data_IF_532576298197
#
_entry.id   IF_532576298197
#
_cell.length_a   1.000
_cell.length_b   1.000
_cell.length_c   1.000
_cell.angle_alpha   90.00
_cell.angle_beta   90.00
_cell.angle_gamma   90.00
#
_symmetry.space_group_name_H-M   'P 1'
#
loop_
_entity.id
_entity.type
_entity.pdbx_description
1 polymer ?
#
# COMPACT_ATOMS: atom_id res chain seq x y z
N UNK A 1 56.46 7.79 22.85
CA UNK A 1 54.97 8.30 22.58
C UNK A 1 54.34 6.90 22.57
N UNK A 2 53.85 6.32 23.72
CA UNK A 2 53.37 4.74 23.90
C UNK A 2 51.57 4.40 23.62
N UNK A 3 51.70 2.99 23.31
CA UNK A 3 50.10 3.06 22.59
C UNK A 3 49.37 3.30 23.59
N UNK A 4 49.97 3.50 24.96
CA UNK A 4 48.76 3.66 25.88
C UNK A 4 47.67 5.14 25.61
N UNK A 5 48.52 6.13 25.17
CA UNK A 5 47.85 7.09 24.36
C UNK A 5 47.07 6.92 23.23
N UNK A 6 47.08 6.27 22.76
CA UNK A 6 46.24 6.00 21.23
C UNK A 6 44.89 5.12 21.64
N UNK A 7 45.16 4.24 23.10
CA UNK A 7 43.90 3.58 23.54
C UNK A 7 42.82 4.72 24.89
N UNK A 8 43.79 5.71 24.93
CA UNK A 8 42.73 6.62 25.61
C UNK A 8 42.10 7.40 24.84
N UNK A 9 42.34 7.53 23.31
CA UNK A 9 41.56 8.87 22.37
C UNK A 9 40.20 8.02 22.36
N UNK A 10 40.46 6.31 21.79
CA UNK A 10 39.18 5.31 21.47
C UNK A 10 38.28 4.96 22.65
N UNK A 11 38.37 5.62 23.44
CA UNK A 11 37.21 5.50 24.78
C UNK A 11 36.74 6.96 25.04
N UNK A 12 36.81 7.99 24.34
CA UNK A 12 36.22 9.13 24.21
C UNK A 12 34.88 9.45 23.62
N UNK A 13 34.48 8.40 22.98
CA UNK A 13 33.27 8.57 22.27
C UNK A 13 31.45 7.99 22.42
N UNK A 14 31.73 7.42 23.72
CA UNK A 14 30.72 7.41 25.04
C UNK A 14 29.92 8.83 24.84
N UNK A 15 29.95 9.94 24.40
CA UNK A 15 28.79 10.62 24.61
C UNK A 15 27.55 10.54 25.58
N UNK A 16 27.59 11.28 26.57
CA UNK A 16 26.42 10.51 27.60
C UNK A 16 25.34 11.33 26.74
N UNK A 17 24.27 10.05 27.41
CA UNK A 17 22.70 10.32 26.41
C UNK A 17 22.30 11.59 26.74
N UNK A 18 22.75 12.80 26.02
CA UNK A 18 22.53 14.09 26.26
C UNK A 18 20.52 13.91 25.99
N UNK A 19 19.82 14.88 26.76
CA UNK A 19 18.25 15.07 27.64
C UNK A 19 17.94 15.79 26.19
N UNK A 20 17.75 14.67 25.22
CA UNK A 20 17.43 15.65 24.13
C UNK A 20 15.86 16.64 23.83
N UNK A 21 16.19 17.33 23.61
CA UNK A 21 15.19 19.21 23.99
C UNK A 21 14.30 18.73 22.95
N UNK A 22 12.84 19.17 23.82
CA UNK A 22 11.91 19.21 22.78
C UNK A 22 12.02 19.96 21.20
N UNK A 23 12.82 21.09 21.63
CA UNK A 23 13.20 21.91 20.65
C UNK A 23 14.33 21.44 19.50
N UNK A 24 14.54 19.91 19.81
CA UNK A 24 15.40 19.41 18.52
C UNK A 24 14.42 18.79 17.33
N UNK A 25 12.86 18.70 17.82
CA UNK A 25 11.96 18.27 17.12
C UNK A 25 11.56 19.08 15.82
N UNK A 26 12.19 20.68 16.23
CA UNK A 26 11.84 21.50 15.21
C UNK A 26 13.45 21.90 14.13
N UNK A 27 14.22 21.14 14.19
CA UNK A 27 15.74 21.44 13.68
C UNK A 27 15.83 20.44 12.34
N UNK A 28 15.93 19.90 11.42
CA UNK A 28 16.04 19.13 10.42
C UNK A 28 16.90 18.29 10.69
N UNK A 29 16.74 17.29 9.98
CA UNK A 29 18.09 16.01 10.05
C UNK A 29 17.98 15.50 11.41
N UNK A 30 17.40 15.79 12.30
CA UNK A 30 17.64 15.74 13.98
C UNK A 30 16.98 14.20 14.40
N UNK A 31 17.39 13.10 15.07
CA UNK A 31 17.22 12.12 15.57
C UNK A 31 16.15 12.13 16.62
N UNK A 32 14.93 12.66 16.50
CA UNK A 32 14.10 12.52 17.96
C UNK A 32 13.88 11.15 18.78
N UNK A 33 14.41 11.10 19.94
CA UNK A 33 14.10 10.54 20.96
C UNK A 33 12.53 9.82 20.91
N UNK A 34 12.65 8.33 21.00
CA UNK A 34 11.23 8.02 21.59
C UNK A 34 9.57 8.41 22.57
N UNK A 35 10.12 8.94 23.26
CA UNK A 35 9.27 9.86 24.00
C UNK A 35 9.11 10.89 23.61
N UNK A 36 9.82 11.98 22.95
CA UNK A 36 8.94 13.47 22.68
C UNK A 36 8.54 12.88 21.34
N UNK A 37 8.95 11.64 20.23
CA UNK A 37 7.96 11.49 19.28
C UNK A 37 6.65 11.34 19.75
N UNK A 38 6.50 10.15 21.13
CA UNK A 38 5.12 9.88 21.32
C UNK A 38 4.39 11.21 22.18
N UNK A 39 5.10 11.99 22.32
CA UNK A 39 4.68 13.40 23.02
C UNK A 39 3.80 14.44 21.73
N UNK A 40 4.55 14.00 20.88
CA UNK A 40 4.42 15.26 19.36
C UNK A 40 3.11 14.59 19.39
N UNK A 41 3.38 13.20 18.88
CA UNK A 41 1.87 12.39 18.59
C UNK A 41 0.90 12.50 19.72
N UNK A 42 1.15 12.27 20.42
CA UNK A 42 -0.22 13.16 21.53
C UNK A 42 -0.72 14.69 21.28
N UNK A 43 0.18 14.85 21.31
CA UNK A 43 -0.43 16.71 21.08
C UNK A 43 -1.17 16.27 19.85
N UNK A 44 -0.85 16.26 18.66
CA UNK A 44 -1.64 16.10 17.13
C UNK A 44 -3.05 15.25 17.47
N UNK A 45 -2.49 14.21 18.09
CA UNK A 45 -3.91 13.77 18.65
C UNK A 45 -5.21 14.51 19.37
N UNK A 46 -4.55 15.08 20.91
CA UNK A 46 -5.28 15.93 21.10
C UNK A 46 -5.93 17.19 20.33
N UNK A 47 -5.30 17.72 19.79
CA UNK A 47 -4.82 18.88 18.98
C UNK A 47 -6.22 18.44 17.99
N UNK A 48 -6.25 17.55 17.23
CA UNK A 48 -7.17 17.04 16.29
C UNK A 48 -8.72 16.89 16.86
N UNK A 49 -8.63 15.87 18.13
CA UNK A 49 -9.90 15.75 18.71
C UNK A 49 -10.18 17.11 19.13
N UNK A 50 -9.54 18.07 20.01
CA UNK A 50 -10.09 19.32 20.23
C UNK A 50 -10.99 20.05 19.57
N UNK A 51 -10.10 20.66 17.98
CA UNK A 51 -10.83 21.02 17.06
C UNK A 51 -11.95 20.20 16.27
N UNK A 52 -11.77 18.68 16.56
CA UNK A 52 -13.18 17.96 15.67
C UNK A 52 -14.60 18.41 16.74
N UNK A 53 -14.36 18.63 18.06
CA UNK A 53 -14.79 18.48 19.36
C UNK A 53 -15.93 19.79 19.70
N UNK A 54 -14.94 20.31 19.03
CA UNK A 54 -15.62 22.49 19.00
C UNK A 54 -15.71 22.65 17.70
N UNK A 55 -15.77 22.05 16.79
CA UNK A 55 -16.37 22.00 15.22
C UNK A 55 -17.75 23.06 15.24
N UNK A 56 -17.60 23.96 14.57
CA UNK A 56 -18.83 24.50 14.73
C UNK A 56 -19.86 24.12 13.16
N UNK A 57 -19.12 23.24 12.02
CA UNK A 57 -19.56 23.01 11.30
C UNK A 57 -20.54 21.73 11.32
N UNK A 58 -21.99 21.54 11.07
CA UNK A 58 -23.19 20.99 11.18
C UNK A 58 -23.06 19.80 9.98
N UNK A 59 -21.99 19.80 9.91
CA UNK A 59 -21.50 18.74 8.39
C UNK A 59 -20.83 17.51 8.97
N UNK A 60 -19.91 18.01 9.94
CA UNK A 60 -18.88 16.79 10.96
C UNK A 60 -19.75 16.74 12.14
N UNK A 61 -20.06 15.02 11.75
CA UNK A 61 -20.67 14.61 13.15
C UNK A 61 -19.59 14.15 14.14
N UNK A 62 -20.02 14.45 15.53
CA UNK A 62 -19.60 14.25 16.70
C UNK A 62 -19.54 12.47 16.68
N UNK A 63 -18.74 12.16 17.69
CA UNK A 63 -17.93 11.07 17.99
C UNK A 63 -19.02 10.36 18.45
N UNK A 64 -19.50 10.38 19.67
CA UNK A 64 -20.83 10.10 19.93
C UNK A 64 -22.24 9.49 18.54
N UNK A 65 -22.37 10.25 17.76
CA UNK A 65 -23.10 10.12 16.49
C UNK A 65 -22.35 9.15 15.53
N UNK A 66 -21.34 9.28 15.34
CA UNK A 66 -20.50 8.26 14.62
C UNK A 66 -20.37 6.89 15.23
N UNK A 67 -20.36 6.74 17.01
CA UNK A 67 -20.84 5.02 17.26
C UNK A 67 -22.05 5.17 17.56
N UNK A 68 -23.04 5.88 17.18
CA UNK A 68 -24.12 5.58 16.67
C UNK A 68 -24.71 5.01 15.46
N UNK A 69 -24.25 5.26 14.81
CA UNK A 69 -24.44 5.14 13.14
C UNK A 69 -23.70 3.65 12.81
N UNK A 70 -22.34 3.81 13.41
CA UNK A 70 -21.86 2.17 13.11
C UNK A 70 -22.62 1.02 13.79
N UNK A 71 -23.45 1.29 15.16
CA UNK A 71 -24.43 0.76 15.73
C UNK A 71 -25.35 0.16 14.53
N UNK A 72 -26.03 1.56 13.84
CA UNK A 72 -27.07 1.38 12.42
C UNK A 72 -26.46 0.67 11.37
N UNK A 73 -25.27 1.01 11.08
CA UNK A 73 -24.61 0.04 9.84
C UNK A 73 -24.86 -1.37 10.45
N UNK A 74 -24.27 -1.66 11.42
CA UNK A 74 -24.05 -3.38 11.45
C UNK A 74 -25.35 -3.90 11.73
N UNK A 75 -26.06 -3.72 12.64
CA UNK A 75 -27.35 -4.11 12.63
C UNK A 75 -28.56 -3.95 11.67
N UNK A 76 -28.64 -2.29 11.10
CA UNK A 76 -29.86 -2.16 9.81
C UNK A 76 -29.54 -2.56 8.72
N UNK A 77 -28.60 -2.21 8.16
CA UNK A 77 -27.57 -2.60 6.62
C UNK A 77 -26.84 -3.36 6.42
N UNK A 78 -26.96 -4.12 7.57
CA UNK A 78 -25.86 -5.02 7.56
C UNK A 78 -24.12 -5.28 6.69
N UNK A 79 -23.41 -4.34 7.21
CA UNK A 79 -22.36 -3.69 7.28
C UNK A 79 -21.27 -5.00 7.40
N UNK A 80 -21.75 -5.99 7.79
CA UNK A 80 -20.51 -7.26 8.01
C UNK A 80 -20.19 -8.38 6.36
N UNK A 81 -21.56 -8.45 6.20
CA UNK A 81 -21.24 -9.22 4.78
C UNK A 81 -20.94 -8.47 3.95
N UNK A 82 -21.38 -7.08 3.75
CA UNK A 82 -20.85 -5.97 2.65
C UNK A 82 -18.68 -5.70 2.77
N UNK A 83 -18.49 -5.80 4.15
CA UNK A 83 -17.01 -6.08 4.41
C UNK A 83 -16.81 -7.24 4.25
N UNK A 84 -17.10 -8.18 3.93
CA UNK A 84 -16.60 -9.27 3.58
C UNK A 84 -16.70 -9.55 1.89
N UNK A 85 -17.54 -8.99 1.35
CA UNK A 85 -17.39 -8.83 -0.41
C UNK A 85 -16.45 -8.16 -0.88
N UNK A 86 -16.07 -6.49 0.12
CA UNK A 86 -14.82 -6.15 -0.17
C UNK A 86 -13.88 -6.58 -0.02
N UNK A 87 -13.66 -6.97 1.29
CA UNK A 87 -12.46 -7.77 1.26
C UNK A 87 -12.06 -9.31 0.30
N UNK A 88 -12.73 -9.86 -0.22
CA UNK A 88 -13.00 -10.63 -1.39
C UNK A 88 -12.71 -10.61 -2.58
N UNK A 89 -13.29 -9.21 -2.85
CA UNK A 89 -13.21 -8.47 -4.24
C UNK A 89 -11.59 -7.99 -4.53
N UNK A 90 -10.71 -7.38 -3.11
CA UNK A 90 -9.43 -6.97 -3.52
C UNK A 90 -8.36 -8.13 -3.53
N UNK A 91 -9.11 -9.33 -2.51
CA UNK A 91 -7.87 -10.46 -2.72
C UNK A 91 -8.20 -11.25 -3.64
N UNK A 92 -8.90 -11.42 -4.72
CA UNK A 92 -9.36 -11.68 -5.89
C UNK A 92 -8.42 -10.75 -6.63
N UNK A 93 -9.00 -9.41 -6.87
CA UNK A 93 -8.00 -8.43 -7.60
C UNK A 93 -5.94 -8.55 -7.58
N UNK A 94 -6.37 -8.77 -6.24
CA UNK A 94 -4.47 -8.61 -6.15
C UNK A 94 -4.07 -9.73 -6.59
N UNK A 95 -4.96 -11.54 -6.72
CA UNK A 95 -4.08 -12.46 -7.14
C UNK A 95 -4.15 -12.76 -8.52
N UNK A 96 -5.14 -11.91 -8.83
CA UNK A 96 -4.75 -11.61 -10.97
C UNK A 96 -4.03 -10.54 -11.12
N UNK A 97 -4.03 -9.64 -10.25
CA UNK A 97 -2.93 -8.25 -10.44
C UNK A 97 -1.51 -9.22 -10.72
N UNK A 98 -1.13 -10.02 -9.34
CA UNK A 98 0.45 -10.30 -9.16
C UNK A 98 1.11 -11.30 -10.39
N UNK A 99 -0.30 -11.87 -10.71
CA UNK A 99 0.02 -12.97 -12.12
C UNK A 99 0.16 -12.46 -13.18
N UNK A 100 -0.69 -11.46 -13.55
CA UNK A 100 -0.57 -10.59 -14.40
C UNK A 100 0.96 -9.33 -14.96
N UNK A 101 0.88 -8.82 -13.67
CA UNK A 101 1.73 -8.00 -13.41
C UNK A 101 3.23 -8.15 -13.41
N UNK A 102 3.44 -9.94 -12.66
CA UNK A 102 4.59 -10.66 -12.50
C UNK A 102 5.11 -10.68 -14.13
N UNK A 103 4.82 -11.73 -14.56
CA UNK A 103 4.77 -12.55 -16.10
C UNK A 103 5.24 -11.16 -16.93
N UNK A 104 4.15 -10.11 -16.88
CA UNK A 104 4.43 -8.77 -17.93
C UNK A 104 5.90 -8.46 -17.32
N UNK A 105 6.03 -7.96 -15.82
CA UNK A 105 6.81 -7.26 -15.99
C UNK A 105 8.24 -8.35 -16.11
N UNK A 106 8.41 -9.01 -15.90
CA UNK A 106 9.54 -10.26 -16.05
C UNK A 106 9.81 -9.99 -17.74
N UNK A 107 8.94 -10.74 -18.47
CA UNK A 107 8.58 -10.21 -19.99
C UNK A 107 9.56 -8.85 -20.49
N UNK A 108 9.74 -7.99 -19.56
CA UNK A 108 10.91 -6.86 -19.85
C UNK A 108 12.08 -7.30 -20.17
N UNK A 109 12.63 -8.39 -19.52
CA UNK A 109 14.10 -8.63 -19.76
C UNK A 109 14.24 -8.76 -21.27
N UNK A 110 13.19 -9.21 -21.74
CA UNK A 110 12.99 -9.76 -23.40
C UNK A 110 12.84 -8.73 -24.10
N UNK A 111 13.90 -7.88 -25.30
CA UNK A 111 13.83 -6.83 -26.12
C UNK A 111 12.75 -6.71 -26.47
N UNK A 112 12.35 -7.80 -27.08
CA UNK A 112 10.76 -7.86 -28.34
C UNK A 112 9.59 -7.61 -27.34
N UNK A 113 9.83 -7.69 -25.76
CA UNK A 113 8.49 -7.50 -25.40
C UNK A 113 8.46 -5.89 -24.74
N UNK A 114 9.79 -5.07 -24.82
CA UNK A 114 9.92 -3.92 -24.30
C UNK A 114 9.08 -2.89 -24.81
N UNK A 115 8.56 -2.80 -25.85
CA UNK A 115 7.49 -1.88 -26.06
C UNK A 115 6.13 -2.19 -26.07
N UNK A 116 5.81 -3.16 -26.01
CA UNK A 116 4.57 -3.80 -25.53
C UNK A 116 4.40 -3.06 -24.19
N UNK A 117 5.21 -3.66 -23.00
CA UNK A 117 5.79 -3.49 -21.77
C UNK A 117 5.32 -1.74 -21.38
N UNK A 118 6.09 -0.66 -22.02
CA UNK A 118 5.86 0.84 -22.13
C UNK A 118 4.56 1.08 -22.71
N UNK A 119 3.91 0.40 -23.64
CA UNK A 119 2.79 0.63 -23.84
C UNK A 119 1.89 0.41 -22.91
N UNK A 120 2.07 -0.91 -22.57
CA UNK A 120 0.99 -0.91 -21.06
C UNK A 120 1.01 -0.19 -19.79
N UNK A 121 2.21 0.11 -19.62
CA UNK A 121 2.60 1.13 -18.35
C UNK A 121 1.46 2.59 -18.91
N UNK A 122 1.72 2.77 -19.99
CA UNK A 122 0.96 3.89 -20.15
C UNK A 122 -1.16 4.08 -19.66
N UNK A 123 -1.08 2.39 -20.07
CA UNK A 123 -2.29 2.19 -20.10
C UNK A 123 -3.05 2.58 -18.72
N UNK A 124 -2.26 3.22 -17.35
CA UNK A 124 -2.55 3.74 -16.10
C UNK A 124 -3.22 5.16 -15.76
N UNK A 125 -3.12 6.12 -17.34
CA UNK A 125 -3.83 7.30 -17.46
C UNK A 125 -4.87 7.13 -18.19
N UNK A 126 -5.64 6.23 -18.43
CA UNK A 126 -6.83 5.59 -18.58
C UNK A 126 -7.80 5.77 -17.60
N UNK A 127 -8.59 6.70 -17.06
CA UNK A 127 -9.79 5.96 -16.35
C UNK A 127 -10.59 5.18 -16.60
N UNK A 128 -11.04 4.72 -14.75
CA UNK A 128 -11.77 3.52 -14.51
C UNK A 128 -13.06 3.94 -15.03
N UNK A 129 -13.75 4.71 -14.93
CA UNK A 129 -14.83 5.27 -15.33
C UNK A 129 -14.97 4.91 -17.10
N UNK A 130 -13.90 5.59 -17.70
CA UNK A 130 -14.07 5.43 -19.24
C UNK A 130 -14.09 3.58 -19.88
N UNK A 131 -13.64 2.74 -18.92
CA UNK A 131 -13.02 1.90 -19.74
C UNK A 131 -14.60 1.21 -19.02
N UNK A 132 -15.13 1.05 -18.25
CA UNK A 132 -16.55 0.07 -18.00
C UNK A 132 -17.45 -0.04 -19.21
N UNK A 133 -17.98 1.06 -19.90
CA UNK A 133 -18.42 -0.23 -21.16
C UNK A 133 -17.89 -1.07 -22.05
N UNK A 134 -16.36 -0.89 -22.29
CA UNK A 134 -15.61 -2.32 -22.82
C UNK A 134 -15.27 -3.48 -22.39
N UNK A 135 -15.02 -3.20 -20.62
CA UNK A 135 -15.13 -4.23 -19.97
C UNK A 135 -16.38 -4.88 -19.41
N UNK A 136 -17.43 -3.81 -19.48
CA UNK A 136 -19.15 -4.67 -19.28
C UNK A 136 -18.97 -5.14 -20.77
N UNK A 137 -18.34 -5.37 -21.72
CA UNK A 137 -18.86 -6.10 -22.54
C UNK A 137 -18.04 -7.38 -23.16
N UNK A 138 -16.59 -7.08 -22.44
CA UNK A 138 -15.61 -8.43 -22.29
C UNK A 138 -16.14 -9.09 -21.56
N UNK A 139 -16.02 -8.52 -20.08
CA UNK A 139 -16.57 -9.80 -18.98
C UNK A 139 -17.81 -9.68 -18.43
N UNK A 140 -19.07 -9.00 -19.16
CA UNK A 140 -19.94 -9.10 -18.44
C UNK A 140 -20.06 -8.15 -17.31
N UNK A 141 -21.55 -8.03 -17.05
CA UNK A 141 -21.36 -7.41 -15.19
C UNK A 141 -21.41 -8.43 -14.06
N UNK A 142 -21.78 -7.43 -13.05
CA UNK A 142 -21.16 -7.94 -11.41
C UNK A 142 -20.12 -8.09 -11.27
N UNK A 143 -20.10 -9.28 -10.37
CA UNK A 143 -18.29 -9.14 -9.51
C UNK A 143 -17.35 -9.69 -10.57
N UNK A 144 -17.88 -10.38 -11.94
CA UNK A 144 -16.49 -10.09 -12.64
C UNK A 144 -15.91 -8.97 -13.22
N UNK A 145 -16.85 -7.94 -13.73
CA UNK A 145 -16.29 -6.39 -13.95
C UNK A 145 -15.60 -5.93 -12.99
N UNK A 146 -16.26 -6.17 -11.75
CA UNK A 146 -15.46 -5.39 -10.33
C UNK A 146 -13.97 -5.85 -10.36
N UNK A 147 -13.87 -7.33 -10.38
CA UNK A 147 -12.44 -7.86 -10.49
C UNK A 147 -12.02 -8.00 -11.80
N UNK A 148 -12.02 -7.24 -12.95
CA UNK A 148 -11.08 -6.84 -13.81
C UNK A 148 -10.67 -5.76 -13.91
N UNK A 149 -11.65 -4.52 -13.67
CA UNK A 149 -11.56 -3.06 -13.51
C UNK A 149 -10.41 -2.73 -12.58
N UNK A 150 -10.65 -3.55 -11.41
CA UNK A 150 -9.50 -3.59 -10.13
C UNK A 150 -8.43 -3.90 -10.49
N UNK A 151 -8.18 -5.36 -11.10
CA UNK A 151 -6.79 -5.93 -11.73
C UNK A 151 -6.29 -5.08 -12.59
N UNK A 152 -7.04 -4.20 -14.04
CA UNK A 152 -6.46 -3.62 -14.70
C UNK A 152 -5.90 -2.24 -13.94
N UNK A 153 -6.81 -1.19 -13.01
CA UNK A 153 -6.06 -0.31 -12.47
C UNK A 153 -4.66 -0.99 -11.77
N UNK A 154 -4.50 -1.53 -10.96
CA UNK A 154 -3.54 -1.74 -10.74
C UNK A 154 -2.54 -2.71 -11.13
N UNK A 155 -2.93 -3.71 -12.00
CA UNK A 155 -1.98 -3.75 -12.81
C UNK A 155 -1.09 -2.78 -13.80
N UNK A 156 -1.52 -1.76 -14.19
CA UNK A 156 -0.60 -0.74 -14.75
C UNK A 156 0.22 -0.46 -14.29
N UNK A 157 -0.06 0.01 -13.06
CA UNK A 157 0.93 0.52 -11.54
C UNK A 157 1.88 -0.48 -11.31
N UNK A 158 1.43 -1.44 -10.96
CA UNK A 158 2.50 -2.96 -10.43
C UNK A 158 3.83 -2.87 -11.42
N UNK A 159 3.35 -2.68 -12.55
CA UNK A 159 3.82 -3.18 -14.19
C UNK A 159 5.41 -2.14 -14.12
N UNK A 160 4.78 -0.99 -14.05
CA UNK A 160 5.53 0.28 -14.21
C UNK A 160 6.19 0.21 -13.09
N UNK A 161 6.37 -0.28 -11.58
CA UNK A 161 6.79 0.04 -10.56
C UNK A 161 7.73 -1.44 -10.23
N UNK A 162 7.52 -2.31 -11.44
CA UNK A 162 8.49 -3.83 -11.35
C UNK A 162 9.04 -3.67 -12.18
N UNK A 163 9.07 -2.75 -13.26
CA UNK A 163 9.83 -2.82 -14.58
C UNK A 163 11.11 -1.80 -14.83
N UNK A 164 10.60 -0.87 -13.61
CA UNK A 164 12.13 0.25 -12.68
C UNK A 164 12.75 -0.80 -11.71
N UNK A 165 12.16 -1.62 -11.31
CA UNK A 165 13.08 -2.34 -10.39
C UNK A 165 13.69 -3.11 -10.99
N UNK A 166 13.93 -3.97 -12.15
CA UNK A 166 14.18 -5.07 -12.70
C UNK A 166 15.20 -4.14 -13.56
N UNK A 167 14.88 -2.50 -14.60
CA UNK A 167 15.84 -1.65 -14.93
C UNK A 167 17.24 -1.30 -14.02
N UNK A 168 16.70 -1.25 -12.65
CA UNK A 168 17.88 -0.73 -11.34
C UNK A 168 18.83 -2.18 -11.36
N UNK A 169 18.58 -3.35 -11.86
CA UNK A 169 19.18 -4.18 -11.61
C UNK A 169 20.93 -4.07 -12.21
N UNK A 170 22.14 -4.05 -11.41
CA UNK A 170 23.19 -3.42 -11.99
C UNK A 170 24.24 -5.15 -12.49
N UNK A 171 24.42 -4.32 -14.05
CA UNK A 171 25.21 -5.24 -14.85
C UNK A 171 26.34 -6.05 -14.18
N UNK A 172 26.73 -6.08 -13.66
CA UNK A 172 27.83 -6.67 -12.91
C UNK A 172 27.15 -7.74 -11.92
N UNK A 173 25.51 -7.59 -11.32
CA UNK A 173 25.25 -9.10 -11.32
C UNK A 173 25.00 -10.25 -12.11
N UNK A 174 24.65 -9.53 -13.68
CA UNK A 174 24.29 -10.76 -14.56
C UNK A 174 26.06 -11.22 -14.90
N UNK A 175 26.79 -10.23 -15.23
CA UNK A 175 27.98 -10.35 -15.18
C UNK A 175 28.69 -11.50 -14.15
N UNK A 176 28.29 -11.69 -13.27
CA UNK A 176 28.84 -12.04 -12.03
C UNK A 176 28.21 -13.44 -12.21
N UNK A 177 27.16 -13.86 -12.57
CA UNK A 177 26.60 -15.10 -12.97
C UNK A 177 27.39 -16.17 -13.73
N UNK A 178 27.29 -14.87 -15.22
CA UNK A 178 28.28 -15.80 -16.47
C UNK A 178 29.38 -15.75 -16.15
N UNK A 179 30.16 -15.74 -15.32
CA UNK A 179 31.64 -15.92 -14.92
C UNK A 179 31.50 -17.52 -14.36
N UNK A 180 30.79 -17.30 -13.74
CA UNK A 180 29.98 -18.65 -12.37
C UNK A 180 29.60 -19.98 -13.77
N UNK A 181 29.89 -19.71 -14.75
CA UNK A 181 28.72 -20.47 -15.96
C UNK A 181 27.54 -20.72 -16.30
N UNK A 182 26.47 -19.78 -15.63
CA UNK A 182 25.28 -19.82 -15.37
C UNK A 182 24.84 -19.58 -17.04
N UNK A 183 23.40 -20.10 -17.38
CA UNK A 183 23.13 -19.95 -18.22
C UNK A 183 22.05 -18.85 -18.59
N UNK A 184 21.57 -18.16 -19.37
CA UNK A 184 20.83 -16.92 -19.84
C UNK A 184 19.50 -17.41 -18.89
N UNK A 185 18.81 -18.41 -18.57
CA UNK A 185 17.53 -18.78 -17.71
C UNK A 185 17.85 -19.15 -16.63
N UNK A 186 18.92 -19.64 -16.17
CA UNK A 186 19.10 -19.36 -14.90
C UNK A 186 19.62 -18.04 -14.22
N UNK A 187 20.04 -16.91 -14.83
CA UNK A 187 20.65 -15.90 -14.72
C UNK A 187 19.41 -15.43 -14.75
N UNK A 188 18.13 -15.00 -15.70
CA UNK A 188 16.74 -14.67 -15.40
C UNK A 188 16.19 -14.91 -14.37
N UNK A 189 16.11 -16.54 -13.86
CA UNK A 189 15.73 -16.97 -12.59
C UNK A 189 16.57 -16.41 -11.05
N UNK A 190 17.66 -16.40 -11.09
CA UNK A 190 18.31 -16.44 -10.34
C UNK A 190 18.94 -14.68 -9.47
N UNK A 191 18.57 -13.97 -10.63
CA UNK A 191 18.81 -12.42 -10.46
C UNK A 191 18.19 -11.62 -10.63
N UNK A 192 16.86 -11.81 -11.74
CA UNK A 192 15.83 -11.01 -11.88
C UNK A 192 14.69 -12.02 -11.27
N UNK A 193 14.03 -13.45 -10.96
CA UNK A 193 12.81 -13.03 -10.51
C UNK A 193 13.45 -13.65 -8.87
N UNK A 194 14.25 -14.50 -8.46
CA UNK A 194 14.53 -14.47 -6.78
C UNK A 194 15.34 -12.64 -6.42
N UNK A 195 16.24 -12.40 -7.27
CA UNK A 195 17.13 -11.21 -6.77
C UNK A 195 15.92 -9.78 -6.56
N UNK A 196 14.52 -9.89 -7.45
CA UNK A 196 13.94 -8.67 -7.06
C UNK A 196 13.00 -9.29 -6.10
N UNK A 197 12.47 -10.59 -5.55
CA UNK A 197 11.66 -11.01 -4.61
C UNK A 197 11.37 -9.95 -3.57
N UNK A 198 12.00 -9.62 -2.95
CA UNK A 198 11.72 -8.87 -2.04
C UNK A 198 11.28 -7.55 -2.53
N UNK A 199 12.00 -6.65 -3.32
CA UNK A 199 11.23 -5.71 -4.21
C UNK A 199 10.27 -6.01 -4.28
N UNK A 200 9.70 -7.03 -5.04
CA UNK A 200 8.28 -7.04 -5.83
C UNK A 200 7.02 -6.85 -4.62
N UNK A 201 8.02 -7.68 -3.24
CA UNK A 201 6.56 -7.57 -2.23
C UNK A 201 6.33 -6.33 -1.85
N UNK A 202 7.25 -5.56 -1.24
CA UNK A 202 7.33 -4.25 -1.09
C UNK A 202 6.45 -3.17 -2.54
N UNK A 203 6.64 -3.02 -3.44
CA UNK A 203 5.66 -2.72 -4.53
C UNK A 203 4.43 -3.22 -4.32
N UNK A 204 4.17 -4.66 -4.58
CA UNK A 204 2.79 -5.63 -4.05
C UNK A 204 1.92 -4.67 -2.94
N UNK A 205 2.28 -4.40 -1.42
CA UNK A 205 1.95 -3.29 -0.61
C UNK A 205 1.48 -2.48 -1.11
N UNK A 206 2.13 -1.84 -1.60
CA UNK A 206 2.11 -0.45 -2.35
C UNK A 206 1.16 -0.51 -3.21
N UNK A 207 0.81 -0.88 -4.27
CA UNK A 207 0.02 -1.25 -4.86
C UNK A 207 -1.06 -1.76 -4.52
N UNK A 208 -1.60 -3.08 -3.15
CA UNK A 208 -2.53 -3.01 -2.83
C UNK A 208 -2.75 -1.40 -1.86
N UNK A 209 -2.45 -0.77 -1.47
CA UNK A 209 -2.65 0.02 -1.36
C UNK A 209 -3.56 1.22 -1.87
N UNK A 210 -3.00 1.41 -3.46
CA UNK A 210 -3.40 1.74 -4.89
C UNK A 210 -4.88 1.17 -4.91
N UNK A 211 -5.15 0.27 -4.84
CA UNK A 211 -6.13 -0.65 -4.87
C UNK A 211 -7.63 -0.75 -4.08
N UNK A 212 -7.15 -0.43 -2.79
CA UNK A 212 -7.73 0.03 -1.78
C UNK A 212 -8.46 1.47 -2.06
N UNK A 213 -7.81 2.30 -2.27
CA UNK A 213 -7.91 3.56 -2.87
C UNK A 213 -9.10 3.42 -3.62
N UNK A 214 -9.12 2.89 -4.85
CA UNK A 214 -9.90 2.65 -6.07
C UNK A 214 -11.07 1.41 -5.69
N UNK A 215 -11.10 0.70 -4.90
CA UNK A 215 -11.91 0.43 -4.46
C UNK A 215 -13.50 0.80 -4.26
N UNK A 216 -13.70 1.53 -3.22
CA UNK A 216 -14.80 2.22 -3.29
C UNK A 216 -15.49 2.69 -4.65
N UNK A 217 -14.39 3.33 -5.41
CA UNK A 217 -15.21 3.72 -6.78
C UNK A 217 -15.98 2.70 -8.03
N UNK A 218 -15.16 1.54 -7.68
CA UNK A 218 -15.33 0.01 -8.97
C UNK A 218 -16.46 -0.07 -7.98
N UNK A 219 -17.19 -0.44 -6.90
CA UNK A 219 -18.06 -0.91 -6.32
C UNK A 219 -19.35 0.01 -6.16
N UNK A 220 -18.59 1.33 -6.56
CA UNK A 220 -19.72 2.75 -6.89
C UNK A 220 -20.58 1.99 -8.24
N UNK A 221 -19.88 1.49 -8.91
CA UNK A 221 -20.01 1.79 -10.18
C UNK A 221 -21.07 0.40 -10.63
N UNK A 222 -20.87 -0.98 -9.97
CA UNK A 222 -21.41 -2.25 -10.19
C UNK A 222 -21.79 -2.27 -8.89
N UNK A 223 -23.44 -1.73 -8.55
CA UNK A 223 -23.90 -1.74 -7.08
C UNK A 223 -24.16 -3.08 -7.04
N UNK A 224 -24.69 -3.95 -7.70
CA UNK A 224 -26.07 -5.39 -7.98
C UNK A 224 -24.79 -6.53 -7.11
N UNK A 225 -23.78 -5.84 -6.66
CA UNK A 225 -22.71 -7.29 -5.86
C UNK A 225 -22.59 -6.68 -4.14
N UNK A 226 -23.25 -5.68 -3.99
CA UNK A 226 -22.89 -4.69 -3.13
C UNK A 226 -21.18 -4.29 -2.83
N UNK A 227 -20.54 -4.53 -1.00
CA UNK A 227 -19.70 -3.72 -1.00
C UNK A 227 -19.40 -2.61 -0.43
N UNK A 228 -18.52 -1.79 0.22
CA UNK A 228 -18.72 -0.91 1.20
C UNK A 228 -18.70 0.46 0.14
N UNK A 229 -17.84 0.04 -1.06
CA UNK A 229 -18.23 1.39 -1.61
C UNK A 229 -19.58 1.33 -2.48
N UNK A 230 -20.62 0.39 -2.68
CA UNK A 230 -22.36 0.62 -2.78
C UNK A 230 -22.89 1.11 -1.73
N UNK A 231 -22.37 0.71 -0.45
CA UNK A 231 -23.27 1.24 1.37
C UNK A 231 -23.04 2.60 1.04
N UNK A 232 -21.69 3.16 1.20
CA UNK A 232 -21.48 4.57 1.46
C UNK A 232 -21.82 5.53 0.16
N UNK A 233 -22.03 5.17 -1.08
CA UNK A 233 -23.11 5.88 -1.93
C UNK A 233 -24.33 5.89 -2.03
N UNK A 234 -24.92 4.52 -1.31
CA UNK A 234 -26.36 4.56 -0.80
C UNK A 234 -26.86 5.50 0.18
N UNK A 235 -25.42 5.55 1.46
CA UNK A 235 -25.82 6.03 2.47
C UNK A 235 -25.83 7.77 2.07
N UNK A 236 -24.71 7.69 1.23
CA UNK A 236 -24.51 9.40 0.48
C UNK A 236 -25.98 9.93 -0.01
N UNK A 237 -26.42 9.46 -0.71
CA UNK A 237 -27.60 9.82 -1.67
C UNK A 237 -29.44 9.87 -0.55
N UNK A 238 -28.67 9.37 0.82
CA UNK A 238 -30.17 10.03 1.18
C UNK A 238 -29.48 11.05 2.62
N UNK A 239 -28.39 11.35 2.40
CA UNK A 239 -27.86 12.16 2.94
C UNK A 239 -27.63 12.11 4.24
N UNK A 240 -27.14 10.76 4.82
CA UNK A 240 -26.99 9.89 6.11
C UNK A 240 -25.46 10.59 6.42
N UNK A 241 -25.04 11.82 6.45
CA UNK A 241 -23.65 11.75 7.14
C UNK A 241 -22.63 11.10 8.09
N UNK A 242 -23.59 10.72 8.94
CA UNK A 242 -22.98 10.03 10.45
C UNK A 242 -22.28 9.44 9.62
N UNK A 243 -23.65 8.25 9.54
CA UNK A 243 -23.45 6.73 8.19
C UNK A 243 -22.24 6.75 7.38
N UNK A 244 -22.13 7.82 6.79
CA UNK A 244 -20.92 8.65 5.36
C UNK A 244 -19.40 8.14 6.26
N UNK A 245 -19.63 9.10 7.14
CA UNK A 245 -18.48 9.18 7.96
C UNK A 245 -18.13 8.29 8.70
N UNK A 246 -19.01 7.35 9.59
CA UNK A 246 -18.76 5.93 9.79
C UNK A 246 -18.28 5.08 9.14
N UNK A 247 -18.47 4.92 7.74
CA UNK A 247 -18.24 3.67 6.24
C UNK A 247 -16.54 4.81 6.46
N UNK A 248 -16.56 5.52 6.37
CA UNK A 248 -14.92 5.90 6.18
C UNK A 248 -14.12 5.17 6.91
N UNK A 249 -14.47 5.36 7.90
CA UNK A 249 -13.79 4.97 9.74
C UNK A 249 -13.27 3.39 9.22
N UNK A 250 -14.15 2.92 8.95
CA UNK A 250 -14.41 1.38 8.57
C UNK A 250 -13.66 0.92 7.39
N UNK A 251 -13.65 1.64 6.48
CA UNK A 251 -12.86 1.51 5.42
C UNK A 251 -11.45 1.74 5.53
N UNK A 252 -11.07 2.83 6.46
CA UNK A 252 -9.62 3.04 7.08
C UNK A 252 -8.78 2.14 7.48
N UNK A 253 -9.87 1.72 8.66
CA UNK A 253 -9.86 0.62 9.73
C UNK A 253 -9.11 -0.76 8.77
N UNK A 254 -10.18 -0.95 7.86
CA UNK A 254 -10.03 -2.17 7.02
C UNK A 254 -8.46 -2.35 6.53
N UNK A 255 -8.43 -0.78 5.67
CA UNK A 255 -7.44 -1.03 4.78
C UNK A 255 -5.84 -0.61 5.79
N UNK A 256 -5.74 -0.40 7.05
CA UNK A 256 -4.87 -0.75 7.91
C UNK A 256 -4.53 -1.79 8.01
N UNK A 257 -5.90 -2.72 7.95
CA UNK A 257 -5.72 -3.76 8.48
C UNK A 257 -5.11 -5.01 7.55
N UNK A 258 -5.69 -4.62 6.11
CA UNK A 258 -5.00 -5.06 4.80
C UNK A 258 -3.68 -4.44 4.67
N UNK A 259 -3.08 -3.81 5.10
CA UNK A 259 -1.71 -3.10 4.71
C UNK A 259 -0.82 -3.73 5.90
N UNK A 260 -1.20 -3.88 7.39
CA UNK A 260 -0.92 -4.73 8.31
C UNK A 260 -0.63 -6.29 8.01
N UNK A 261 -1.25 -7.05 7.16
CA UNK A 261 -1.28 -7.96 6.85
C UNK A 261 -0.46 -8.54 5.71
N UNK A 262 -0.42 -7.77 4.41
CA UNK A 262 0.54 -7.12 3.69
C UNK A 262 1.54 -7.43 4.41
N UNK A 263 2.44 -6.40 5.04
CA UNK A 263 3.66 -6.46 5.86
C UNK A 263 4.12 -7.47 6.83
N UNK A 264 2.95 -8.91 7.23
CA UNK A 264 3.30 -9.60 8.03
C UNK A 264 3.54 -10.73 6.92
N UNK A 265 2.92 -10.60 5.58
CA UNK A 265 3.21 -11.80 4.47
C UNK A 265 4.91 -11.55 3.97
N UNK A 266 4.88 -9.96 3.79
CA UNK A 266 6.20 -9.96 3.36
C UNK A 266 7.62 -10.51 4.13
N UNK A 267 7.28 -10.21 5.87
CA UNK A 267 8.19 -10.56 6.56
C UNK A 267 7.91 -12.00 6.51
N UNK A 268 7.03 -13.29 6.39
CA UNK A 268 7.13 -14.58 6.12
C UNK A 268 7.44 -15.20 4.98
N UNK A 269 7.38 -14.11 3.66
CA UNK A 269 8.30 -15.10 2.79
C UNK A 269 9.90 -14.42 2.39
N UNK A 270 10.05 -13.40 3.26
CA UNK A 270 11.45 -12.56 3.29
C UNK A 270 11.99 -12.13 4.45
N UNK A 271 12.26 -13.23 5.27
CA UNK A 271 13.10 -13.03 6.67
C UNK A 271 14.13 -12.17 6.81
N UNK A 272 14.76 -12.71 5.30
CA UNK A 272 16.39 -11.59 5.82
C UNK A 272 16.13 -9.68 5.47
N UNK A 273 14.83 -9.75 4.88
CA UNK A 273 14.68 -8.29 4.51
C UNK A 273 14.78 -7.45 6.15
N UNK A 274 14.51 -8.05 7.29
CA UNK A 274 14.88 -7.29 8.76
C UNK A 274 15.84 -6.73 8.93
N UNK A 275 17.27 -8.13 8.20
CA UNK A 275 18.96 -7.83 8.82
C UNK A 275 19.12 -6.29 7.58
N UNK A 276 18.68 -5.85 6.54
CA UNK A 276 19.03 -4.52 6.14
C UNK A 276 18.81 -3.14 6.63
N UNK A 277 17.31 -3.21 7.00
CA UNK A 277 16.38 -2.32 7.78
C UNK A 277 17.07 -1.95 8.79
N UNK A 278 17.75 -2.49 9.72
CA UNK A 278 18.22 -2.24 11.24
C UNK A 278 19.78 -1.63 10.65
N UNK A 279 20.54 -1.53 9.71
CA UNK A 279 21.37 -0.83 9.87
C UNK A 279 21.22 0.43 8.83
N UNK A 280 19.98 1.13 9.21
CA UNK A 280 19.44 2.54 8.40
C UNK A 280 19.13 3.34 9.34
#
# INVERSE_FOLDING_TARGET
MSLEESSAAVRRDHAPVVHRRFLDAFRPNRVVGSTTMLLLASFWVVAFLGIWLTSPFATLPKPVELWRALGTLWWEYGMGPEMFTTLRLIAHAVLFTVGISLLLSYLTVLPFFRPLIAAASKLRFLGLTGLLFPFTLAFGGGYSLKVALLTFGMASFFVTSMAQVIVEIPRSEYDHMRVLGAGELRILWEVVVRGTLERALDVLRQNVAIGWAMITMVEGISRSEGGIGALILNQNKHFHLAEVYAILFVILFLGLLVDYAMGVLTNLFCPYARLGRSRQ
#
